data_IF_773838300469
#
_entry.id   IF_773838300469
#
_cell.length_a   1.000
_cell.length_b   1.000
_cell.length_c   1.000
_cell.angle_alpha   90.00
_cell.angle_beta   90.00
_cell.angle_gamma   90.00
#
_symmetry.space_group_name_H-M   'P 1'
#
loop_
_entity.id
_entity.type
_entity.pdbx_description
1 polymer ?
#
# COMPACT_ATOMS: atom_id res chain seq x y z
N UNK A 1 17.08 -24.62 -2.98
CA UNK A 1 17.50 -23.17 -2.51
C UNK A 1 16.08 -22.59 -2.62
N UNK A 2 15.91 -21.70 -1.48
CA UNK A 2 14.48 -20.94 -1.60
C UNK A 2 15.32 -19.99 -2.26
N UNK A 3 14.70 -19.34 -3.92
CA UNK A 3 14.54 -18.07 -3.98
C UNK A 3 14.45 -16.81 -3.38
N UNK A 4 14.78 -16.40 -2.63
CA UNK A 4 14.60 -15.25 -2.03
C UNK A 4 14.01 -14.35 -2.51
N UNK A 5 12.92 -13.59 -3.37
CA UNK A 5 12.11 -12.65 -4.18
C UNK A 5 12.14 -11.13 -3.49
N UNK A 6 11.83 -11.81 -2.24
CA UNK A 6 11.43 -10.35 -1.01
C UNK A 6 12.09 -10.17 0.38
N UNK A 7 12.07 -8.74 0.86
CA UNK A 7 12.74 -9.20 2.18
C UNK A 7 11.94 -7.57 2.74
N UNK A 8 11.80 -8.06 3.61
CA UNK A 8 11.47 -6.62 5.17
C UNK A 8 12.55 -6.17 5.94
N UNK A 9 12.64 -5.19 5.62
CA UNK A 9 13.19 -4.32 6.53
C UNK A 9 12.94 -4.15 7.82
N UNK A 10 14.13 -4.56 8.94
CA UNK A 10 13.90 -5.17 10.51
C UNK A 10 14.40 -3.52 10.69
N UNK A 11 15.31 -3.04 10.13
CA UNK A 11 15.98 -1.41 10.83
C UNK A 11 15.47 -0.39 9.91
N UNK A 12 15.81 1.01 9.98
CA UNK A 12 15.98 2.23 9.24
C UNK A 12 17.43 1.70 9.13
N UNK A 13 17.88 1.87 7.81
CA UNK A 13 18.76 2.58 6.95
C UNK A 13 19.13 3.72 5.59
N UNK A 14 20.13 4.67 6.31
CA UNK A 14 19.88 5.84 5.30
C UNK A 14 21.27 5.23 4.67
N UNK A 15 21.19 5.07 3.35
CA UNK A 15 22.81 5.30 2.39
C UNK A 15 23.18 6.63 2.53
N UNK A 16 24.73 6.23 3.00
CA UNK A 16 26.16 6.95 3.08
C UNK A 16 26.77 7.15 1.64
N UNK A 17 26.56 6.00 0.70
CA UNK A 17 27.82 6.03 -0.37
C UNK A 17 26.79 6.23 -1.69
N UNK A 18 27.12 6.53 -2.76
CA UNK A 18 26.37 6.25 -3.89
C UNK A 18 26.32 4.86 -4.49
N UNK A 19 25.25 4.25 -4.96
CA UNK A 19 24.75 3.02 -4.75
C UNK A 19 24.02 2.16 -3.64
N UNK A 20 24.10 2.78 -3.05
CA UNK A 20 23.34 2.16 -1.39
C UNK A 20 22.06 2.82 -1.43
N UNK A 21 20.83 1.23 -1.33
CA UNK A 21 19.65 1.54 -0.91
C UNK A 21 18.99 2.39 0.48
N UNK A 22 18.12 3.48 0.18
CA UNK A 22 18.11 4.23 1.77
C UNK A 22 16.84 3.16 1.80
N UNK A 23 16.19 2.81 3.24
CA UNK A 23 14.89 1.81 3.26
C UNK A 23 14.74 2.27 5.05
N UNK A 24 12.82 2.35 5.03
CA UNK A 24 12.59 2.17 6.45
C UNK A 24 12.49 0.97 7.37
N UNK A 25 12.26 0.81 8.32
CA UNK A 25 11.66 -0.44 9.04
C UNK A 25 10.78 -0.87 8.83
N UNK A 26 10.04 -1.71 8.31
CA UNK A 26 9.11 -2.48 7.86
C UNK A 26 9.08 -2.40 6.28
N UNK A 27 9.35 -1.72 5.51
CA UNK A 27 9.20 -1.46 4.07
C UNK A 27 9.79 -3.21 3.28
N UNK A 28 9.21 -3.17 2.45
CA UNK A 28 9.06 -4.73 1.74
C UNK A 28 10.15 -4.49 0.57
N UNK A 29 11.27 -4.81 0.48
CA UNK A 29 12.23 -4.60 -0.80
C UNK A 29 12.22 -5.84 -1.44
N UNK A 30 11.99 -5.51 -3.34
CA UNK A 30 12.20 -6.73 -3.68
C UNK A 30 13.87 -7.01 -3.72
N UNK A 31 14.04 -8.51 -3.98
CA UNK A 31 15.87 -8.69 -4.15
C UNK A 31 15.97 -8.87 -6.14
N UNK A 32 16.71 -7.95 -6.65
CA UNK A 32 17.30 -7.83 -8.02
C UNK A 32 18.11 -8.78 -7.89
N UNK A 33 19.19 -8.80 -6.87
CA UNK A 33 20.61 -9.56 -7.30
C UNK A 33 21.01 -10.11 -5.47
N UNK A 34 21.60 -11.04 -5.94
CA UNK A 34 22.53 -11.34 -4.20
C UNK A 34 23.98 -11.80 -4.50
N UNK A 35 24.24 -11.46 -5.84
CA UNK A 35 26.29 -11.57 -5.91
C UNK A 35 26.96 -11.62 -5.33
N UNK A 36 26.32 -10.43 -4.48
CA UNK A 36 27.27 -10.24 -3.04
C UNK A 36 26.68 -10.76 -1.89
N UNK A 37 27.80 -11.57 -0.85
CA UNK A 37 27.41 -11.98 0.13
C UNK A 37 26.38 -11.68 1.40
N UNK A 38 26.91 -10.58 1.78
CA UNK A 38 27.00 -9.29 2.56
C UNK A 38 25.89 -8.43 2.40
N UNK A 39 25.87 -7.98 1.22
CA UNK A 39 25.19 -7.05 0.41
C UNK A 39 24.56 -7.43 -1.18
N UNK A 40 23.18 -7.08 -0.54
CA UNK A 40 21.73 -7.16 -1.76
C UNK A 40 21.51 -6.01 -2.70
N UNK A 41 21.16 -6.30 -4.05
CA UNK A 41 21.03 -5.39 -4.45
C UNK A 41 19.27 -5.79 -4.31
N UNK A 42 18.76 -4.41 -4.23
CA UNK A 42 17.37 -4.97 -4.34
C UNK A 42 17.06 -3.07 -4.67
N UNK A 43 15.09 -3.25 -5.11
CA UNK A 43 14.56 -2.13 -5.50
C UNK A 43 13.24 -2.09 -4.32
N UNK A 44 13.45 -0.73 -4.32
CA UNK A 44 11.82 -0.18 -3.70
C UNK A 44 11.98 1.30 -4.03
N UNK A 45 10.49 1.54 -4.10
CA UNK A 45 10.00 2.95 -4.91
C UNK A 45 10.51 3.58 -5.76
N UNK A 46 10.92 2.56 -6.44
CA UNK A 46 11.58 2.47 -8.12
C UNK A 46 12.74 3.16 -8.19
N UNK A 47 13.68 3.27 -6.14
CA UNK A 47 15.25 3.37 -6.70
C UNK A 47 15.75 1.76 -6.32
N UNK A 48 16.70 1.39 -7.06
CA UNK A 48 17.74 0.05 -6.93
C UNK A 48 19.22 0.87 -6.26
N UNK A 49 19.58 -0.39 -5.34
CA UNK A 49 20.85 0.14 -5.08
C UNK A 49 21.00 -1.05 -4.24
N UNK A 50 22.17 -1.16 -3.31
CA UNK A 50 22.75 -2.20 -2.51
C UNK A 50 22.38 -1.84 -0.86
N UNK A 51 22.05 -2.90 -0.04
CA UNK A 51 21.19 -3.02 1.25
C UNK A 51 22.11 -4.56 1.99
N UNK A 52 22.77 -3.86 3.06
CA UNK A 52 23.32 -4.79 3.91
C UNK A 52 21.72 -5.90 4.23
N UNK A 53 22.32 -7.33 4.38
CA UNK A 53 21.62 -8.37 4.40
C UNK A 53 21.02 -8.94 6.03
N UNK A 54 22.28 -8.14 7.07
CA UNK A 54 22.13 -8.23 8.54
C UNK A 54 20.99 -6.91 8.92
N UNK A 55 20.33 -6.01 7.96
CA UNK A 55 19.19 -5.07 8.28
C UNK A 55 17.73 -6.14 7.65
N UNK A 56 17.16 -6.75 7.09
CA UNK A 56 16.46 -7.66 6.52
C UNK A 56 16.00 -9.00 6.37
N UNK A 57 14.98 -9.11 6.77
CA UNK A 57 14.56 -10.90 6.64
C UNK A 57 14.11 -11.61 6.01
N UNK A 58 14.15 -11.97 4.75
CA UNK A 58 13.63 -12.59 3.92
C UNK A 58 12.29 -13.31 4.47
N UNK A 59 11.32 -12.66 3.24
CA UNK A 59 9.87 -12.75 3.37
C UNK A 59 9.89 -13.93 2.51
N UNK A 60 8.68 -14.72 3.30
CA UNK A 60 8.40 -15.88 1.84
C UNK A 60 7.41 -15.31 0.96
N UNK A 61 7.49 -16.18 -0.21
CA UNK A 61 6.54 -15.55 -1.16
C UNK A 61 5.40 -15.89 -0.68
N UNK A 62 4.24 -14.76 -0.61
CA UNK A 62 2.95 -14.48 -0.41
C UNK A 62 2.15 -15.72 -1.16
N UNK A 63 1.53 -16.50 -0.47
CA UNK A 63 0.84 -17.89 -0.97
C UNK A 63 -0.10 -17.49 -1.94
N UNK A 64 -1.10 -18.19 -2.49
CA UNK A 64 -1.93 -18.06 -3.39
C UNK A 64 -2.96 -17.67 -2.75
N UNK A 65 -3.10 -18.20 -1.51
CA UNK A 65 -4.48 -17.99 -0.60
C UNK A 65 -4.33 -17.16 -0.21
N UNK A 66 -3.01 -15.85 0.25
CA UNK A 66 -2.77 -15.15 0.82
C UNK A 66 -3.15 -13.50 -0.29
N UNK A 67 -2.53 -13.94 -1.51
CA UNK A 67 -2.72 -12.94 -2.22
C UNK A 67 -4.27 -12.89 -2.99
N UNK A 68 -5.13 -14.10 -2.85
CA UNK A 68 -6.32 -13.85 -3.20
C UNK A 68 -6.92 -13.53 -2.06
N UNK A 69 -6.61 -13.91 -0.67
CA UNK A 69 -7.23 -12.89 0.18
C UNK A 69 -7.20 -11.21 0.12
N UNK A 70 -5.69 -10.81 -0.17
CA UNK A 70 -5.43 -9.53 -0.57
C UNK A 70 -6.48 -8.35 -1.38
N UNK A 71 -6.30 -9.30 -2.80
CA UNK A 71 -7.28 -9.26 -4.18
C UNK A 71 -8.42 -9.41 -3.59
N UNK A 72 -9.22 -10.14 -2.85
CA UNK A 72 -10.44 -10.00 -2.13
C UNK A 72 -11.09 -8.40 -1.30
N UNK A 73 -9.90 -8.32 -0.36
CA UNK A 73 -10.26 -7.07 0.44
C UNK A 73 -9.75 -5.95 -0.17
N UNK A 74 -9.02 -6.08 -1.66
CA UNK A 74 -8.73 -4.64 -2.35
C UNK A 74 -10.19 -4.60 -3.13
N UNK A 75 -10.66 -6.14 -3.60
CA UNK A 75 -11.91 -5.64 -4.53
C UNK A 75 -12.95 -5.14 -3.86
N UNK A 76 -13.09 -5.44 -2.50
CA UNK A 76 -14.07 -4.99 -1.64
C UNK A 76 -14.16 -3.17 -1.34
N UNK A 77 -12.59 -3.23 -0.85
CA UNK A 77 -12.72 -1.35 -0.70
C UNK A 77 -12.92 -0.71 -2.45
N UNK A 78 -12.90 -1.23 -3.53
CA UNK A 78 -13.26 -1.04 -4.89
C UNK A 78 -14.71 -0.67 -5.00
N UNK A 79 -15.63 -2.41 -4.63
CA UNK A 79 -16.83 -1.94 -4.70
C UNK A 79 -17.57 -1.22 -3.69
N UNK A 80 -16.96 -1.06 -2.56
CA UNK A 80 -17.64 0.36 -1.96
C UNK A 80 -17.03 1.57 -2.24
N UNK A 81 -16.36 1.56 -3.36
CA UNK A 81 -15.94 3.29 -3.80
C UNK A 81 -17.32 3.95 -3.83
N UNK A 82 -18.16 3.32 -4.79
CA UNK A 82 -19.59 4.26 -5.33
C UNK A 82 -20.00 4.68 -4.06
N UNK A 83 -20.59 4.27 -2.93
CA UNK A 83 -20.67 4.82 -1.68
C UNK A 83 -20.57 6.48 -1.38
N UNK A 84 -19.27 6.29 -1.62
CA UNK A 84 -18.69 7.72 -1.18
C UNK A 84 -19.17 8.97 -2.66
N UNK A 85 -19.46 8.39 -3.68
CA UNK A 85 -20.26 8.93 -5.03
C UNK A 85 -22.22 9.20 -4.42
N UNK A 86 -21.94 8.00 -4.25
CA UNK A 86 -23.79 8.08 -3.53
C UNK A 86 -24.04 9.30 -2.26
N UNK A 87 -23.29 9.37 -0.86
CA UNK A 87 -22.90 10.60 -0.50
C UNK A 87 -23.44 11.53 -0.63
N UNK A 88 -22.16 11.88 -1.52
CA UNK A 88 -21.78 13.33 -2.36
C UNK A 88 -23.30 13.64 -3.04
N UNK A 89 -23.59 12.82 -3.88
CA UNK A 89 -24.49 13.09 -4.09
C UNK A 89 -26.00 13.39 -3.06
N UNK A 90 -26.05 13.03 -2.20
CA UNK A 90 -27.19 12.96 -1.25
C UNK A 90 -27.16 14.64 -0.50
N UNK A 91 -25.73 14.76 -0.35
CA UNK A 91 -25.30 15.84 0.58
C UNK A 91 -25.62 17.22 -0.30
N UNK A 92 -25.34 16.79 -1.48
CA UNK A 92 -25.46 17.99 -2.74
C UNK A 92 -27.23 18.37 -2.97
N UNK A 93 -28.21 16.89 -2.45
CA UNK A 93 -29.15 17.17 -2.58
C UNK A 93 -29.85 18.05 -1.61
N UNK A 94 -29.03 17.99 -0.09
CA UNK A 94 -29.47 17.73 0.82
C UNK A 94 -29.87 19.47 1.41
N UNK A 95 -31.26 19.93 1.96
CA UNK A 95 -31.57 21.39 1.98
C UNK A 95 -31.20 21.35 3.76
N UNK A 96 -30.24 22.24 4.14
CA UNK A 96 -30.32 22.74 5.66
C UNK A 96 -31.32 23.18 6.34
N UNK A 97 -31.99 23.62 5.33
CA UNK A 97 -33.41 24.91 6.14
C UNK A 97 -34.82 24.32 6.04
N UNK A 98 -34.76 22.84 5.41
CA UNK A 98 -35.89 21.92 5.60
C UNK A 98 -35.35 20.11 6.43
N UNK A 99 -34.04 19.94 5.70
CA UNK A 99 -33.77 18.30 5.87
C UNK A 99 -33.08 18.46 7.48
N UNK A 100 -33.21 17.27 7.91
CA UNK A 100 -32.52 16.90 9.37
C UNK A 100 -31.30 15.53 8.90
N UNK A 101 -30.40 15.92 9.26
CA UNK A 101 -29.07 14.60 9.03
C UNK A 101 -29.18 14.15 10.33
N UNK A 102 -29.53 14.35 11.15
CA UNK A 102 -29.81 13.14 12.23
C UNK A 102 -30.70 11.74 11.71
N UNK A 103 -31.92 12.41 11.01
CA UNK A 103 -33.45 11.38 10.92
C UNK A 103 -32.98 10.94 9.42
N UNK A 104 -31.98 11.11 8.88
CA UNK A 104 -31.35 10.34 7.53
C UNK A 104 -30.73 9.12 7.70
N UNK A 105 -30.77 8.13 7.82
CA UNK A 105 -29.99 7.11 8.78
C UNK A 105 -29.49 6.90 6.98
N UNK A 106 -30.04 6.79 6.13
CA UNK A 106 -29.12 6.11 4.95
C UNK A 106 -28.34 7.27 4.55
N UNK A 107 -28.26 8.58 4.99
CA UNK A 107 -26.65 9.53 4.71
C UNK A 107 -26.10 8.93 6.16
N UNK A 108 -26.19 8.74 6.94
CA UNK A 108 -25.85 8.47 8.37
C UNK A 108 -24.77 6.52 7.83
N UNK A 109 -25.60 5.97 7.56
CA UNK A 109 -24.65 4.69 7.04
C UNK A 109 -23.50 4.78 5.81
N UNK A 110 -24.00 5.43 4.54
CA UNK A 110 -23.03 6.21 3.99
C UNK A 110 -22.16 7.00 4.48
N UNK A 111 -22.10 7.60 5.31
CA UNK A 111 -21.08 8.54 5.72
C UNK A 111 -20.27 7.00 6.88
N UNK A 112 -21.19 6.20 7.84
CA UNK A 112 -19.79 5.44 8.70
C UNK A 112 -19.08 4.15 7.53
N UNK A 113 -20.00 4.13 6.46
CA UNK A 113 -18.99 3.42 5.37
C UNK A 113 -18.29 3.74 4.58
N UNK A 114 -18.10 5.09 4.36
CA UNK A 114 -16.91 6.34 3.66
C UNK A 114 -15.71 6.32 4.50
N UNK A 115 -16.07 6.44 6.27
CA UNK A 115 -15.22 6.77 7.10
C UNK A 115 -14.36 5.27 7.45
N UNK A 116 -15.04 3.96 7.72
CA UNK A 116 -14.42 2.54 7.22
C UNK A 116 -13.41 2.48 6.25
N UNK A 117 -13.59 3.19 4.72
CA UNK A 117 -12.93 2.90 4.16
C UNK A 117 -11.92 3.65 3.54
N UNK A 118 -11.90 5.15 4.37
CA UNK A 118 -10.35 5.87 4.36
C UNK A 118 -9.50 5.30 4.38
N UNK A 119 -9.12 4.77 5.78
CA UNK A 119 -7.92 4.01 6.32
C UNK A 119 -7.33 3.29 4.63
N UNK A 120 -8.12 2.32 4.41
CA UNK A 120 -8.10 1.11 3.52
C UNK A 120 -7.33 1.98 1.81
N UNK A 121 -8.13 3.18 1.66
CA UNK A 121 -8.23 4.05 0.24
C UNK A 121 -6.16 4.26 0.58
N UNK A 122 -6.25 5.07 1.46
CA UNK A 122 -5.22 5.80 2.09
C UNK A 122 -4.15 4.39 1.93
N UNK A 123 -4.20 3.66 2.16
CA UNK A 123 -3.04 2.29 1.79
C UNK A 123 -2.78 1.81 0.47
N UNK A 124 -3.97 1.73 0.07
CA UNK A 124 -3.82 1.06 -1.34
C UNK A 124 -3.33 2.67 -2.42
N UNK A 125 -3.65 4.23 -1.98
CA UNK A 125 -2.63 5.07 -2.53
C UNK A 125 -1.15 4.68 -2.33
N UNK A 126 -0.60 4.25 -1.18
CA UNK A 126 0.49 4.62 -0.73
C UNK A 126 0.98 2.96 -1.38
N UNK A 127 0.38 1.72 -1.34
CA UNK A 127 1.24 0.57 -2.26
C UNK A 127 0.93 1.26 -3.81
N UNK A 128 -0.11 1.34 -4.38
CA UNK A 128 0.12 1.58 -5.78
C UNK A 128 0.84 3.14 -6.19
N UNK A 129 0.84 3.96 -5.79
CA UNK A 129 2.18 5.20 -5.63
C UNK A 129 3.47 4.32 -5.58
N UNK A 130 3.73 3.57 -5.06
CA UNK A 130 5.45 2.78 -4.94
C UNK A 130 5.44 2.23 -5.98
N UNK A 131 4.35 1.53 -6.57
CA UNK A 131 4.15 0.69 -7.60
C UNK A 131 4.43 1.58 -9.24
N UNK A 132 4.07 2.79 -9.10
CA UNK A 132 4.28 3.71 -10.55
C UNK A 132 5.31 4.29 -9.88
N UNK A 133 5.75 4.89 -9.16
CA UNK A 133 7.27 4.51 -9.38
C UNK A 133 7.97 4.04 -10.26
N UNK A 134 8.11 2.73 -10.03
CA UNK A 134 8.87 1.58 -10.80
C UNK A 134 8.44 1.96 -12.38
N UNK A 135 7.82 2.37 -12.58
CA UNK A 135 7.18 2.58 -14.24
C UNK A 135 7.42 3.93 -15.16
N UNK A 136 7.48 4.76 -14.44
CA UNK A 136 8.37 6.16 -15.34
C UNK A 136 9.55 6.50 -15.40
N UNK A 137 10.12 5.04 -16.43
CA UNK A 137 10.78 5.25 -17.04
C UNK A 137 10.64 4.85 -18.58
N UNK A 138 10.80 6.09 -19.62
CA UNK A 138 10.31 6.13 -20.86
C UNK A 138 10.76 7.44 -21.51
#
# INVERSE_FOLDING_TARGET
MQIVKRVKALHDFNATEQGELSFKKGDVIKIVDRCYKDWWRGQIKGTVGLLPVNYVEPLPEPTAAELAKEAEAEALVWSQGGAIDTLLQKLREFDPATDNLNDNEEIQELYRSAMSLRPKILKLIDKYSQKKGAFTIG
#
